data_IF_776074781961
#
_entry.id   IF_776074781961
#
_cell.length_a   1.000
_cell.length_b   1.000
_cell.length_c   1.000
_cell.angle_alpha   90.00
_cell.angle_beta   90.00
_cell.angle_gamma   90.00
#
_symmetry.space_group_name_H-M   'P 1'
#
loop_
_entity.id
_entity.type
_entity.pdbx_description
1 polymer ?
#
# COMPACT_ATOMS: atom_id res chain seq x y z
N UNK A 1 11.30 -9.23 -8.22
CA UNK A 1 11.58 -8.53 -7.10
C UNK A 1 11.84 -8.95 -5.41
N UNK A 2 12.29 -8.77 -4.85
CA UNK A 2 12.90 -9.34 -3.93
C UNK A 2 11.68 -9.48 -2.54
N UNK A 3 11.18 -10.94 -1.78
CA UNK A 3 10.48 -10.80 -0.73
C UNK A 3 11.32 -9.21 0.69
N UNK A 4 10.09 -8.83 1.02
CA UNK A 4 10.93 -7.89 1.86
C UNK A 4 10.51 -8.85 3.39
N UNK A 5 12.02 -8.48 4.26
CA UNK A 5 12.14 -8.97 5.30
C UNK A 5 11.40 -8.67 6.41
N UNK A 6 11.24 -9.52 7.44
CA UNK A 6 10.17 -8.95 8.43
C UNK A 6 9.72 -7.71 8.82
N UNK A 7 11.20 -7.30 9.14
CA UNK A 7 11.68 -5.40 9.70
C UNK A 7 10.54 -4.65 8.49
N UNK A 8 11.13 -5.09 7.39
CA UNK A 8 10.73 -4.35 5.97
C UNK A 8 9.24 -4.15 5.93
N UNK A 9 8.75 -5.48 6.24
CA UNK A 9 7.33 -5.44 5.81
C UNK A 9 6.43 -4.94 7.05
N UNK A 10 6.78 -4.94 8.34
CA UNK A 10 5.95 -3.96 9.29
C UNK A 10 6.68 -2.77 9.32
N UNK A 11 7.43 -2.12 8.69
CA UNK A 11 7.47 -0.75 8.76
C UNK A 11 6.42 -0.31 7.20
N UNK A 12 6.15 -1.32 6.47
CA UNK A 12 5.51 -0.86 4.93
C UNK A 12 4.22 -1.10 5.78
N UNK A 13 3.49 -1.94 6.56
CA UNK A 13 2.61 -2.26 7.25
C UNK A 13 1.98 -1.16 8.13
N UNK A 14 3.21 -0.28 8.41
CA UNK A 14 2.58 0.60 9.45
C UNK A 14 2.20 2.02 8.85
N UNK A 15 3.45 2.50 7.83
CA UNK A 15 3.15 3.38 6.97
C UNK A 15 2.00 3.39 5.93
N UNK A 16 1.58 1.84 5.76
CA UNK A 16 0.24 2.06 4.83
C UNK A 16 -0.98 2.54 5.53
N UNK A 17 -1.32 1.88 6.64
CA UNK A 17 -1.99 2.50 7.81
C UNK A 17 -1.81 3.93 7.79
N UNK A 18 -0.67 4.46 8.17
CA UNK A 18 -0.80 6.07 8.46
C UNK A 18 -1.10 6.54 7.36
N UNK A 19 -0.21 6.21 6.05
CA UNK A 19 -0.50 7.44 4.68
C UNK A 19 -1.80 7.20 4.52
N UNK A 20 -3.08 5.94 4.80
CA UNK A 20 -4.59 5.91 4.53
C UNK A 20 -4.90 6.89 5.01
N UNK A 21 -4.90 6.94 6.35
CA UNK A 21 -5.72 7.29 7.46
C UNK A 21 -5.54 9.09 7.57
N UNK A 22 -3.95 9.15 7.35
CA UNK A 22 -4.09 10.66 7.64
C UNK A 22 -3.35 11.15 6.23
N UNK A 23 -2.96 11.02 5.46
CA UNK A 23 -2.53 11.27 4.32
C UNK A 23 -1.06 11.30 4.23
N UNK A 24 -0.16 11.35 2.62
CA UNK A 24 1.17 11.41 2.83
C UNK A 24 1.71 11.90 3.40
N UNK A 25 1.54 13.26 3.21
CA UNK A 25 2.59 15.07 3.82
C UNK A 25 2.22 14.66 4.91
N UNK A 26 1.60 14.67 5.91
CA UNK A 26 1.17 15.08 7.17
C UNK A 26 1.79 13.95 8.12
N UNK A 27 2.40 12.52 7.57
CA UNK A 27 3.08 11.55 8.25
C UNK A 27 4.40 11.54 8.19
N UNK A 28 5.43 11.20 8.86
CA UNK A 28 6.64 11.70 9.03
C UNK A 28 7.30 10.62 9.24
N UNK A 29 8.78 10.68 8.91
CA UNK A 29 9.37 8.90 9.17
C UNK A 29 9.26 9.32 10.59
N UNK A 30 9.85 9.62 11.01
CA UNK A 30 9.61 9.71 13.15
C UNK A 30 8.25 8.88 13.17
N UNK A 31 7.21 9.66 13.29
CA UNK A 31 6.12 8.86 14.08
C UNK A 31 6.07 7.24 13.73
N UNK A 32 6.52 6.66 11.88
CA UNK A 32 6.78 5.55 11.61
C UNK A 32 8.00 4.63 12.39
N UNK A 33 8.98 5.06 12.17
CA UNK A 33 9.73 4.69 13.43
C UNK A 33 9.31 4.15 14.22
N UNK A 34 8.80 5.01 15.19
CA UNK A 34 8.02 4.74 16.41
C UNK A 34 7.29 3.71 16.72
N UNK A 35 6.16 3.83 15.99
CA UNK A 35 4.70 3.17 15.39
C UNK A 35 5.60 2.03 15.45
N UNK A 36 6.46 1.86 14.08
CA UNK A 36 7.38 -0.12 13.76
C UNK A 36 8.21 -0.34 14.98
N UNK A 37 8.84 0.13 15.90
CA UNK A 37 9.27 0.21 16.69
C UNK A 37 10.41 -0.29 16.53
N UNK A 38 11.15 0.77 15.57
CA UNK A 38 12.67 0.65 14.92
C UNK A 38 13.44 2.30 15.43
N UNK A 39 14.86 2.01 15.10
CA UNK A 39 15.12 3.18 15.73
C UNK A 39 15.16 4.10 13.71
N UNK A 40 15.17 5.47 14.05
CA UNK A 40 14.96 6.35 12.53
C UNK A 40 16.28 5.73 12.00
N UNK A 41 17.47 5.50 12.36
CA UNK A 41 18.74 5.06 11.68
C UNK A 41 18.03 4.04 10.95
N UNK A 42 17.73 2.93 11.12
CA UNK A 42 17.42 1.64 11.00
C UNK A 42 15.99 2.25 9.70
N UNK A 43 14.86 2.65 10.05
CA UNK A 43 14.03 3.23 8.76
C UNK A 43 14.83 3.49 8.01
N UNK A 44 15.82 4.70 7.68
CA UNK A 44 16.27 5.20 6.67
C UNK A 44 17.45 4.14 6.14
N UNK A 45 18.50 3.56 6.70
CA UNK A 45 18.29 2.09 6.02
C UNK A 45 18.01 1.33 5.20
N UNK A 46 16.51 1.06 5.66
CA UNK A 46 15.53 0.32 4.78
C UNK A 46 15.18 1.05 3.55
N UNK A 47 14.91 2.47 4.31
CA UNK A 47 14.16 3.60 2.98
C UNK A 47 14.73 4.69 2.82
N UNK A 48 15.50 5.07 1.95
CA UNK A 48 16.50 6.37 2.48
C UNK A 48 15.72 7.52 2.01
N UNK A 49 13.78 7.66 1.68
CA UNK A 49 13.15 8.57 1.91
C UNK A 49 11.48 7.87 2.51
N UNK A 50 10.83 8.83 2.41
CA UNK A 50 9.74 8.88 2.91
C UNK A 50 8.73 8.26 1.31
N UNK A 51 9.18 9.08 -0.03
CA UNK A 51 8.81 8.71 -0.94
C UNK A 51 8.98 7.14 -1.47
N UNK A 52 10.27 6.63 -0.78
CA UNK A 52 10.76 5.22 -1.55
C UNK A 52 9.89 4.34 -0.62
N UNK A 53 9.49 4.70 0.68
CA UNK A 53 8.41 3.77 1.86
C UNK A 53 7.23 4.07 0.88
N UNK A 54 6.51 5.17 0.31
CA UNK A 54 5.41 5.08 -0.21
C UNK A 54 5.47 4.21 -1.57
N UNK A 55 6.42 4.44 -2.41
CA UNK A 55 6.48 3.14 -3.25
C UNK A 55 6.23 2.15 -2.75
N UNK A 56 7.49 1.55 -1.90
CA UNK A 56 7.08 0.21 -1.23
C UNK A 56 5.58 -0.52 -0.89
N UNK A 57 5.32 0.69 0.07
CA UNK A 57 3.34 0.56 -0.25
C UNK A 57 2.84 0.90 -0.73
N UNK A 58 2.55 0.80 -1.85
CA UNK A 58 1.78 0.78 -2.83
C UNK A 58 2.45 -0.61 -3.80
N UNK A 59 3.35 -0.58 -4.03
CA UNK A 59 3.68 -1.55 -4.59
C UNK A 59 3.69 -3.08 -3.61
N UNK A 60 3.41 -3.08 -2.41
CA UNK A 60 2.67 -3.90 -1.57
C UNK A 60 1.28 -4.17 -1.53
N UNK A 61 0.83 -3.12 -1.62
CA UNK A 61 -0.92 -3.09 -2.09
C UNK A 61 -1.29 -3.82 -3.29
N UNK A 62 -0.56 -3.55 -4.16
CA UNK A 62 -0.78 -3.81 -5.51
C UNK A 62 -0.26 -5.62 -5.52
N UNK A 63 0.63 -6.25 -4.98
CA UNK A 63 0.90 -7.73 -4.96
C UNK A 63 -0.30 -8.40 -4.04
N UNK A 64 -0.73 -7.84 -3.15
CA UNK A 64 -1.79 -8.26 -2.46
C UNK A 64 -3.23 -8.62 -3.41
N UNK A 65 -3.57 -7.42 -3.85
CA UNK A 65 -4.79 -7.49 -4.89
C UNK A 65 -4.43 -8.66 -5.69
N UNK A 66 -3.10 -8.28 -6.57
CA UNK A 66 -3.10 -9.17 -7.64
C UNK A 66 -3.01 -11.25 -6.55
N UNK A 67 -2.58 -11.35 -5.99
CA UNK A 67 -2.26 -12.33 -5.16
C UNK A 67 -3.86 -12.88 -4.84
N UNK A 68 -5.13 -11.89 -4.69
CA UNK A 68 -6.03 -11.97 -4.02
C UNK A 68 -6.68 -12.33 -5.22
N UNK A 69 -6.94 -11.79 -6.38
CA UNK A 69 -7.26 -11.54 -7.81
C UNK A 69 -6.88 -12.69 -8.13
N UNK A 70 -5.77 -13.12 -7.89
CA UNK A 70 -5.74 -14.95 -8.74
C UNK A 70 -6.36 -15.66 -7.89
N UNK A 71 -5.91 -15.82 -6.70
CA UNK A 71 -7.33 -17.04 -6.15
C UNK A 71 -8.29 -16.87 -6.75
N UNK A 72 -8.84 -15.78 -6.46
CA UNK A 72 -10.52 -15.91 -7.19
C UNK A 72 -10.30 -16.25 -8.57
N UNK A 73 -9.82 -15.73 -9.64
CA UNK A 73 -9.77 -16.43 -10.95
C UNK A 73 -9.50 -17.90 -10.85
N UNK A 74 -8.46 -18.53 -10.31
CA UNK A 74 -8.41 -19.83 -10.32
C UNK A 74 -9.41 -20.41 -9.86
N UNK A 75 -10.04 -19.86 -8.49
CA UNK A 75 -11.24 -20.85 -8.48
C UNK A 75 -12.05 -21.51 -9.06
N UNK A 76 -12.42 -22.71 -8.84
CA UNK A 76 -12.81 -23.68 -9.91
C UNK A 76 -14.29 -23.93 -9.96
N UNK A 77 -14.81 -23.22 -8.14
CA UNK A 77 -16.10 -23.35 -8.14
C UNK A 77 -17.32 -22.64 -8.33
N UNK A 78 -16.49 -21.06 -8.90
CA UNK A 78 -17.00 -20.05 -9.26
C UNK A 78 -16.99 -19.78 -11.03
N UNK A 79 -18.32 -19.58 -11.08
CA UNK A 79 -18.62 -19.02 -12.30
C UNK A 79 -18.44 -17.92 -13.00
N UNK A 80 -18.20 -17.29 -14.47
CA UNK A 80 -17.60 -16.22 -14.92
C UNK A 80 -18.27 -14.75 -14.18
N UNK A 81 -19.51 -14.71 -13.64
CA UNK A 81 -20.52 -13.98 -13.15
C UNK A 81 -19.87 -13.69 -11.52
N UNK A 82 -19.68 -14.77 -10.83
CA UNK A 82 -19.80 -14.58 -9.64
C UNK A 82 -17.58 -14.23 -9.60
N UNK A 83 -16.95 -14.36 -10.55
CA UNK A 83 -16.04 -13.91 -10.70
C UNK A 83 -15.32 -12.79 -10.81
N UNK A 84 -16.64 -11.86 -11.66
CA UNK A 84 -16.31 -10.48 -12.17
C UNK A 84 -17.03 -9.91 -10.44
N UNK A 85 -17.70 -10.53 -9.84
CA UNK A 85 -18.71 -10.09 -8.84
C UNK A 85 -17.42 -9.68 -7.68
N UNK A 86 -17.03 -11.18 -7.09
CA UNK A 86 -15.84 -10.91 -6.55
C UNK A 86 -15.05 -9.70 -6.71
N UNK A 87 -14.21 -9.77 -7.61
CA UNK A 87 -13.44 -9.12 -7.97
C UNK A 87 -13.64 -7.57 -7.77
N UNK A 88 -14.70 -7.45 -8.76
CA UNK A 88 -15.51 -5.76 -7.90
C UNK A 88 -15.64 -5.66 -6.60
N UNK A 89 -16.38 -6.93 -5.85
CA UNK A 89 -15.99 -6.18 -4.41
C UNK A 89 -14.91 -6.34 -4.09
N UNK A 90 -13.83 -7.13 -4.49
CA UNK A 90 -12.31 -7.09 -3.81
C UNK A 90 -11.80 -5.86 -3.74
N UNK A 91 -12.03 -5.26 -5.36
CA UNK A 91 -11.77 -3.52 -5.67
C UNK A 91 -12.57 -2.92 -4.79
N UNK A 92 -13.63 -2.97 -4.73
CA UNK A 92 -14.40 -2.14 -4.09
C UNK A 92 -13.96 -1.60 -2.66
N UNK A 93 -13.93 -3.17 -1.73
CA UNK A 93 -13.64 -2.45 -0.21
C UNK A 93 -11.85 -2.65 -0.24
N UNK A 94 -11.15 -2.81 -1.10
CA UNK A 94 -9.79 -2.50 -1.41
C UNK A 94 -9.53 -1.18 -1.63
N UNK A 95 -10.37 0.14 -2.43
CA UNK A 95 -10.35 1.21 -2.80
C UNK A 95 -10.88 2.24 -1.32
N UNK A 96 -12.17 0.95 -0.89
CA UNK A 96 -13.08 1.89 0.22
C UNK A 96 -11.86 2.47 1.29
N UNK A 97 -10.55 1.76 1.18
CA UNK A 97 -9.43 1.85 2.78
C UNK A 97 -8.37 3.12 2.34
N UNK A 98 -8.74 3.30 0.80
CA UNK A 98 -7.36 4.46 0.33
C UNK A 98 -8.44 5.72 0.33
N UNK A 99 -8.40 6.31 1.69
CA UNK A 99 -9.14 7.44 2.28
C UNK A 99 -8.87 8.94 1.34
N UNK A 100 -9.85 9.57 1.24
CA UNK A 100 -10.20 10.95 0.28
C UNK A 100 -8.79 11.89 0.25
N UNK A 101 -7.95 11.61 1.77
CA UNK A 101 -6.84 12.54 2.81
C UNK A 101 -5.69 12.30 1.29
N UNK A 102 -5.75 10.46 1.10
CA UNK A 102 -4.25 10.32 0.49
C UNK A 102 -4.46 10.00 -0.86
N UNK A 103 -5.78 10.36 -1.75
CA UNK A 103 -5.45 10.43 -3.05
C UNK A 103 -5.48 11.85 -3.29
N UNK A 104 -6.03 12.90 -2.44
CA UNK A 104 -5.98 14.35 -2.70
C UNK A 104 -4.01 14.91 -2.12
N UNK A 105 -3.81 14.02 -1.53
CA UNK A 105 -2.35 14.15 -1.42
C UNK A 105 -1.27 13.64 -2.59
N UNK A 106 -1.75 12.18 -2.94
CA UNK A 106 -0.63 11.65 -4.05
C UNK A 106 -0.69 13.11 -4.89
N UNK A 107 -1.88 13.24 -5.72
CA UNK A 107 -2.41 14.24 -6.89
C UNK A 107 -1.15 15.41 -6.60
N UNK A 108 -1.14 16.03 -5.34
CA UNK A 108 -0.90 17.18 -5.12
C UNK A 108 1.24 16.86 -4.80
N UNK A 109 1.42 16.28 -4.02
CA UNK A 109 2.85 15.82 -3.97
C UNK A 109 3.40 14.90 -3.97
N UNK A 110 3.10 14.16 -4.67
CA UNK A 110 3.31 13.09 -5.68
C UNK A 110 2.93 12.62 -6.86
N UNK A 111 3.26 13.65 -7.92
CA UNK A 111 2.22 13.57 -9.25
C UNK A 111 2.82 12.74 -9.96
N UNK A 112 4.68 11.98 -9.81
CA UNK A 112 4.81 11.44 -11.14
C UNK A 112 4.53 9.88 -10.71
N UNK A 113 3.99 9.71 -9.24
CA UNK A 113 3.44 8.08 -8.78
C UNK A 113 1.98 7.99 -9.14
N UNK A 114 1.48 9.31 -8.73
CA UNK A 114 0.07 9.27 -9.50
C UNK A 114 -0.46 9.18 -11.14
N UNK A 115 0.15 9.58 -11.99
CA UNK A 115 0.60 9.05 -13.28
C UNK A 115 0.86 7.59 -13.72
N UNK A 116 1.80 6.84 -12.37
CA UNK A 116 1.73 5.06 -12.59
C UNK A 116 0.53 4.57 -12.11
N UNK A 117 -0.39 5.07 -11.59
CA UNK A 117 -1.89 4.87 -11.35
C UNK A 117 -3.00 4.70 -12.30
N UNK A 118 -2.98 5.70 -13.19
CA UNK A 118 -3.46 6.24 -14.33
C UNK A 118 -2.98 5.41 -15.73
#
# INVERSE_FOLDING_TARGET
MKRLGKNTLRIVEIAQGKFFQFGFSRVTMEEIAEDAGVSKKTLYEQFASKELLLKAVLDQLAREVEAEARKIILEQKLDFADKVKALLTLLGLRLSRIGRPFMEDLRKYAPERWKEIE
#
